data_IF_227635282636
#
_entry.id   IF_227635282636
#
_cell.length_a   1.000
_cell.length_b   1.000
_cell.length_c   1.000
_cell.angle_alpha   90.00
_cell.angle_beta   90.00
_cell.angle_gamma   90.00
#
_symmetry.space_group_name_H-M   'P 1'
#
loop_
_entity.id
_entity.type
_entity.pdbx_description
1 polymer ?
#
# COMPACT_ATOMS: atom_id res chain seq x y z
N UNK A 1 -28.59 83.06 -48.25
CA UNK A 1 -26.76 83.69 -47.85
C UNK A 1 -26.85 82.64 -46.52
N UNK A 2 -26.72 81.76 -45.97
CA UNK A 2 -26.98 80.72 -44.64
C UNK A 2 -25.86 80.19 -44.51
N UNK A 3 -24.42 80.34 -43.70
CA UNK A 3 -23.49 79.61 -43.65
C UNK A 3 -23.17 78.30 -42.76
N UNK A 4 -23.12 77.48 -42.61
CA UNK A 4 -23.09 76.51 -41.76
C UNK A 4 -21.79 76.34 -41.15
N UNK A 5 -21.91 76.04 -39.77
CA UNK A 5 -20.66 75.80 -38.64
C UNK A 5 -20.86 74.61 -38.53
N UNK A 6 -19.94 73.89 -38.50
CA UNK A 6 -20.07 72.72 -38.16
C UNK A 6 -19.02 72.09 -36.80
N UNK A 7 -19.43 72.19 -36.02
CA UNK A 7 -18.26 72.08 -34.96
C UNK A 7 -18.29 70.23 -35.20
N UNK A 8 -17.06 70.26 -35.03
CA UNK A 8 -16.22 69.11 -34.76
C UNK A 8 -15.80 68.28 -33.67
N UNK A 9 -16.44 67.44 -32.65
CA UNK A 9 -16.61 66.96 -31.84
C UNK A 9 -15.36 66.07 -31.25
N UNK A 10 -14.52 66.73 -30.54
CA UNK A 10 -13.32 65.60 -30.74
C UNK A 10 -13.37 64.62 -29.20
N UNK A 11 -13.82 63.23 -29.70
CA UNK A 11 -13.35 62.53 -28.21
C UNK A 11 -12.35 62.21 -27.41
N UNK A 12 -12.36 62.66 -26.04
CA UNK A 12 -10.73 61.88 -25.50
C UNK A 12 -10.89 60.16 -26.27
N UNK A 13 -9.52 59.74 -26.10
CA UNK A 13 -9.40 58.32 -26.43
C UNK A 13 -8.50 57.88 -25.08
N UNK A 14 -9.61 57.75 -23.99
CA UNK A 14 -9.57 56.60 -23.14
C UNK A 14 -8.31 55.49 -23.61
N UNK A 15 -7.76 55.36 -22.77
CA UNK A 15 -5.99 54.42 -22.30
C UNK A 15 -6.48 53.79 -22.01
N UNK A 16 -7.07 51.93 -22.18
CA UNK A 16 -7.38 51.22 -21.21
C UNK A 16 -6.13 50.86 -21.30
N UNK A 17 -5.19 50.92 -19.60
CA UNK A 17 -4.51 49.83 -19.17
C UNK A 17 -5.11 48.49 -18.86
N UNK A 18 -4.59 47.75 -19.43
CA UNK A 18 -4.69 46.35 -18.73
C UNK A 18 -3.71 45.70 -17.80
N UNK A 19 -4.28 45.90 -17.02
CA UNK A 19 -3.22 45.30 -15.13
C UNK A 19 -3.45 43.91 -15.69
N UNK A 20 -2.24 42.90 -16.42
CA UNK A 20 -2.41 41.54 -15.87
C UNK A 20 -1.71 41.16 -15.25
N UNK A 21 -3.27 40.33 -14.38
CA UNK A 21 -3.19 39.75 -13.34
C UNK A 21 -2.26 38.92 -13.72
N UNK A 22 -0.82 38.70 -12.63
CA UNK A 22 -0.16 37.28 -12.95
C UNK A 22 -0.62 36.69 -12.49
N UNK A 23 -0.53 35.31 -12.97
CA UNK A 23 -1.05 33.92 -12.48
C UNK A 23 -0.22 33.55 -11.16
N UNK A 24 -1.25 33.10 -10.15
CA UNK A 24 -0.85 32.68 -9.39
C UNK A 24 0.40 31.49 -9.53
N UNK A 25 1.93 31.93 -9.04
CA UNK A 25 2.78 31.24 -9.79
C UNK A 25 2.53 29.84 -8.80
N UNK A 26 2.20 28.80 -9.28
CA UNK A 26 2.40 27.34 -8.73
C UNK A 26 3.40 27.18 -7.56
N UNK A 27 3.17 26.73 -6.15
CA UNK A 27 3.68 26.12 -4.84
C UNK A 27 4.59 25.46 -5.63
N UNK A 28 6.00 25.74 -5.18
CA UNK A 28 7.34 24.99 -5.20
C UNK A 28 6.37 23.17 -5.10
N UNK A 29 6.76 22.53 -5.94
CA UNK A 29 6.44 21.17 -5.93
C UNK A 29 7.54 20.92 -4.63
N UNK A 30 7.55 19.85 -3.59
CA UNK A 30 8.22 19.56 -2.77
C UNK A 30 9.50 18.88 -3.62
N UNK A 31 10.21 19.20 -3.03
CA UNK A 31 11.79 18.22 -3.64
C UNK A 31 11.75 16.75 -3.22
N UNK A 32 11.86 16.13 -4.16
CA UNK A 32 11.97 14.35 -4.34
C UNK A 32 12.86 14.07 -3.15
N UNK A 33 13.17 12.51 -2.79
CA UNK A 33 13.44 12.43 -1.77
C UNK A 33 14.70 12.73 -1.58
N UNK A 34 15.31 13.14 -0.52
CA UNK A 34 16.38 13.74 -0.29
C UNK A 34 17.13 12.82 0.21
N UNK A 35 17.18 11.43 0.58
CA UNK A 35 18.04 10.64 1.04
C UNK A 35 17.71 9.27 0.06
N UNK A 36 18.44 8.74 -0.22
CA UNK A 36 18.58 7.61 -0.96
C UNK A 36 19.48 6.53 -0.64
N UNK A 37 19.03 5.54 -1.33
CA UNK A 37 20.19 4.34 -1.48
C UNK A 37 21.83 4.61 -1.85
N UNK A 38 22.60 4.38 -1.33
CA UNK A 38 23.80 5.09 -1.20
C UNK A 38 24.37 6.49 -0.78
N UNK A 39 23.76 6.45 -0.48
CA UNK A 39 23.68 8.27 0.41
C UNK A 39 24.23 8.10 2.04
N UNK A 40 25.13 8.93 2.29
CA UNK A 40 25.48 8.90 3.64
C UNK A 40 24.43 8.76 4.53
N UNK A 41 24.46 7.71 5.74
CA UNK A 41 23.14 7.48 6.56
C UNK A 41 23.44 9.24 7.76
N UNK A 42 22.24 9.66 7.93
CA UNK A 42 22.23 10.59 8.91
C UNK A 42 22.41 10.30 10.30
N UNK A 43 23.08 11.24 10.87
CA UNK A 43 23.31 11.25 12.67
C UNK A 43 22.22 10.97 13.31
N UNK A 44 22.00 9.66 13.90
CA UNK A 44 20.86 9.55 15.07
C UNK A 44 20.87 11.00 15.92
N UNK A 45 19.74 11.32 16.62
CA UNK A 45 19.67 12.26 17.39
C UNK A 45 18.90 11.95 18.07
N UNK A 46 19.17 10.95 19.34
CA UNK A 46 18.24 10.34 20.08
C UNK A 46 17.68 10.90 21.17
N UNK A 47 16.68 11.37 21.97
CA UNK A 47 16.30 11.46 23.29
C UNK A 47 16.52 10.85 24.28
N UNK A 48 16.03 9.63 24.04
CA UNK A 48 15.95 8.70 25.38
C UNK A 48 15.99 7.10 24.78
N UNK A 49 17.12 6.61 25.41
CA UNK A 49 17.31 5.01 25.19
C UNK A 49 16.56 4.25 26.24
N UNK A 50 15.62 3.80 25.70
CA UNK A 50 14.34 2.44 26.50
C UNK A 50 15.45 1.67 27.08
N UNK A 51 16.08 1.03 26.14
CA UNK A 51 16.68 -0.64 26.20
C UNK A 51 17.53 -0.86 25.39
N UNK A 52 18.78 -1.93 25.97
CA UNK A 52 20.10 -2.02 25.40
C UNK A 52 21.30 -0.77 25.61
N UNK A 53 22.26 -0.67 24.44
CA UNK A 53 23.48 0.10 24.74
C UNK A 53 22.92 1.42 24.00
N UNK A 54 23.49 2.42 24.30
CA UNK A 54 23.74 3.45 23.36
C UNK A 54 24.15 3.07 22.75
N UNK A 55 24.24 4.41 21.82
CA UNK A 55 25.46 4.71 20.52
C UNK A 55 25.50 6.04 20.64
N UNK A 56 26.59 6.53 19.91
CA UNK A 56 27.48 7.70 19.70
C UNK A 56 27.63 7.67 18.16
N UNK A 57 26.86 6.74 17.04
CA UNK A 57 27.01 7.08 16.07
C UNK A 57 27.53 5.72 15.22
N UNK A 58 27.32 5.53 14.00
CA UNK A 58 27.63 4.57 13.30
C UNK A 58 28.92 3.93 13.56
N UNK A 59 29.50 3.04 13.72
CA UNK A 59 31.07 2.42 14.06
C UNK A 59 31.78 1.74 12.65
N UNK A 60 32.53 2.41 11.60
CA UNK A 60 33.43 1.86 10.84
C UNK A 60 33.82 0.03 11.14
N UNK A 61 33.24 0.15 9.75
CA UNK A 61 33.29 -1.64 9.70
C UNK A 61 32.15 -2.44 10.31
N UNK A 62 31.34 -1.32 10.94
CA UNK A 62 30.18 -2.32 11.11
C UNK A 62 28.72 -2.08 10.66
N UNK A 63 27.38 -2.88 10.84
CA UNK A 63 26.08 -2.72 10.18
C UNK A 63 25.38 -2.44 11.25
N UNK A 64 24.48 -1.67 10.67
CA UNK A 64 23.78 -0.66 11.56
C UNK A 64 22.34 -0.57 10.68
N UNK A 65 20.97 -1.36 11.94
CA UNK A 65 19.49 -1.46 11.28
C UNK A 65 19.03 -0.50 11.96
N UNK A 66 18.62 0.66 11.40
CA UNK A 66 17.74 1.56 11.97
C UNK A 66 16.01 1.25 11.96
N UNK A 67 15.14 0.91 12.49
CA UNK A 67 14.15 0.37 12.51
C UNK A 67 12.88 1.25 13.22
N UNK A 68 11.55 1.70 12.15
CA UNK A 68 10.98 3.34 12.64
C UNK A 68 9.73 2.08 12.66
N UNK A 69 9.26 2.34 14.37
CA UNK A 69 7.99 1.56 14.67
C UNK A 69 7.17 2.52 15.49
N UNK A 70 5.80 1.64 16.32
CA UNK A 70 5.07 2.24 17.39
C UNK A 70 4.33 1.16 18.01
N UNK A 71 3.94 1.52 19.29
CA UNK A 71 3.48 0.90 20.12
C UNK A 71 1.90 0.06 19.98
N UNK A 72 1.21 1.00 19.00
CA UNK A 72 -0.27 1.08 18.21
C UNK A 72 0.05 0.27 16.80
N UNK A 73 1.65 0.07 16.45
CA UNK A 73 1.27 -0.65 15.30
C UNK A 73 1.56 -2.03 14.64
N UNK A 74 0.38 -2.89 14.60
CA UNK A 74 0.20 -4.24 14.32
C UNK A 74 1.71 -5.23 13.71
N UNK A 75 1.85 -4.48 12.41
CA UNK A 75 2.82 -5.04 11.88
C UNK A 75 3.84 -5.20 11.79
N UNK A 76 4.42 -3.66 12.91
CA UNK A 76 5.88 -3.44 13.71
C UNK A 76 5.67 -4.58 14.70
N UNK A 77 4.85 -4.61 15.62
CA UNK A 77 4.93 -5.90 16.83
C UNK A 77 4.70 -7.23 16.63
N UNK A 78 4.58 -7.61 15.05
CA UNK A 78 4.75 -9.18 14.48
C UNK A 78 6.01 -9.20 14.03
N UNK A 79 6.94 -7.93 13.64
CA UNK A 79 8.49 -8.17 12.85
C UNK A 79 9.51 -7.89 13.99
N UNK A 80 9.16 -7.58 15.19
CA UNK A 80 9.66 -7.42 16.96
C UNK A 80 10.08 -8.68 16.90
N UNK A 81 9.38 -9.97 17.50
CA UNK A 81 10.56 -11.24 17.27
C UNK A 81 11.31 -11.45 16.67
N UNK A 82 11.67 -10.96 14.91
CA UNK A 82 11.94 -11.19 14.02
C UNK A 82 13.44 -10.97 14.34
N UNK A 83 13.28 -9.49 14.23
CA UNK A 83 14.32 -8.60 14.53
C UNK A 83 15.35 -8.79 15.90
N UNK A 84 14.84 -9.61 16.77
CA UNK A 84 15.26 -9.82 18.17
C UNK A 84 16.06 -11.07 17.44
N UNK A 85 15.50 -12.14 16.77
CA UNK A 85 16.13 -13.38 16.27
C UNK A 85 17.85 -13.01 15.15
N UNK A 86 17.60 -12.03 14.66
CA UNK A 86 18.24 -11.27 13.35
C UNK A 86 19.41 -10.38 14.43
N UNK A 87 18.69 -9.79 15.54
CA UNK A 87 20.00 -9.32 16.43
C UNK A 87 21.07 -10.24 17.10
N UNK A 88 20.48 -11.56 17.55
CA UNK A 88 21.12 -12.65 18.15
C UNK A 88 22.38 -12.72 16.49
N UNK A 89 21.96 -13.60 15.75
CA UNK A 89 22.27 -14.18 14.60
C UNK A 89 23.32 -13.20 14.44
N UNK A 90 23.40 -12.19 14.63
CA UNK A 90 24.54 -11.16 13.66
C UNK A 90 25.46 -10.23 14.59
N UNK A 91 24.79 -10.70 16.04
CA UNK A 91 25.63 -9.74 16.89
C UNK A 91 27.09 -9.70 17.41
N UNK A 92 27.67 -11.15 16.99
CA UNK A 92 29.25 -11.71 16.83
C UNK A 92 29.82 -11.06 15.48
N UNK A 93 29.01 -10.39 14.75
CA UNK A 93 29.06 -10.43 13.49
C UNK A 93 28.74 -8.94 13.15
N UNK A 94 29.13 -8.11 14.19
CA UNK A 94 28.68 -6.58 14.12
C UNK A 94 28.00 -5.90 13.74
N UNK A 95 26.55 -6.90 14.00
CA UNK A 95 25.50 -6.35 13.73
C UNK A 95 24.80 -5.55 15.03
N UNK A 96 23.93 -4.38 14.62
CA UNK A 96 23.00 -3.48 15.77
C UNK A 96 21.91 -3.22 14.88
N UNK A 97 20.88 -3.90 15.93
CA UNK A 97 19.74 -3.24 15.36
C UNK A 97 18.67 -2.23 16.41
N UNK A 98 18.88 -0.82 16.07
CA UNK A 98 17.96 0.05 16.98
C UNK A 98 16.80 0.42 16.37
N UNK A 99 15.58 0.09 17.14
CA UNK A 99 13.94 0.46 16.87
C UNK A 99 13.69 2.19 17.30
N UNK A 100 13.33 2.88 16.65
CA UNK A 100 12.81 4.43 16.77
C UNK A 100 11.33 4.46 16.96
N UNK A 101 11.22 4.68 17.94
CA UNK A 101 9.81 5.49 17.82
C UNK A 101 9.91 6.93 17.91
N UNK A 102 8.85 7.35 17.41
CA UNK A 102 8.57 8.98 17.53
C UNK A 102 6.86 8.84 19.02
N UNK A 103 6.95 7.70 19.84
CA UNK A 103 6.36 8.26 20.87
C UNK A 103 6.94 8.33 22.10
N UNK A 104 6.07 9.04 23.32
CA UNK A 104 6.42 9.57 24.70
C UNK A 104 7.63 8.41 25.40
N UNK A 105 8.58 8.59 26.34
CA UNK A 105 9.16 7.61 26.49
C UNK A 105 8.39 6.70 27.90
N UNK A 106 7.42 7.17 28.47
CA UNK A 106 6.99 6.81 29.55
C UNK A 106 5.66 5.71 28.44
N UNK A 107 5.20 5.51 27.07
CA UNK A 107 4.43 4.75 26.71
C UNK A 107 5.68 3.90 26.04
N UNK A 108 6.31 3.86 25.60
CA UNK A 108 7.64 2.99 25.12
C UNK A 108 7.47 2.06 26.27
N UNK A 109 8.32 2.47 27.21
CA UNK A 109 8.77 1.95 28.69
C UNK A 109 7.52 0.88 29.38
N UNK A 110 6.81 1.59 29.24
CA UNK A 110 5.42 0.72 29.39
C UNK A 110 4.56 -0.71 28.77
N UNK A 111 4.81 0.02 27.43
CA UNK A 111 4.89 -1.33 26.74
C UNK A 111 6.07 -2.49 26.24
N UNK A 112 7.19 -1.92 26.04
CA UNK A 112 8.42 -2.80 26.64
C UNK A 112 8.49 -3.25 28.00
N UNK A 113 8.11 -2.72 29.07
CA UNK A 113 7.88 -3.30 30.31
C UNK A 113 7.25 -4.73 30.94
N UNK A 114 6.20 -5.10 29.91
CA UNK A 114 5.54 -6.20 29.94
C UNK A 114 5.99 -7.46 29.46
N UNK A 115 5.89 -8.12 30.27
CA UNK A 115 6.41 -9.74 30.05
C UNK A 115 6.48 -10.52 28.45
N UNK A 116 5.44 -10.34 27.72
CA UNK A 116 5.53 -10.31 26.84
C UNK A 116 7.08 -9.35 25.95
N UNK A 117 6.87 -8.70 26.04
CA UNK A 117 7.58 -7.73 25.19
C UNK A 117 9.27 -8.06 25.58
N UNK A 118 9.20 -8.23 27.15
CA UNK A 118 10.61 -8.43 27.40
C UNK A 118 11.45 -9.48 26.78
N UNK A 119 10.39 -10.29 26.36
CA UNK A 119 10.95 -11.57 25.44
C UNK A 119 11.01 -11.27 24.18
N UNK A 120 10.15 -10.48 23.06
CA UNK A 120 10.20 -10.48 21.87
C UNK A 120 10.93 -9.17 21.41
N UNK A 121 11.19 -8.69 22.19
CA UNK A 121 12.24 -7.30 21.53
C UNK A 121 13.54 -7.26 22.43
N UNK A 122 14.02 -7.73 22.12
CA UNK A 122 15.13 -7.95 22.53
C UNK A 122 16.74 -7.48 21.71
N UNK A 123 16.82 -6.36 21.27
CA UNK A 123 17.16 -5.62 20.66
C UNK A 123 17.33 -3.60 21.46
N UNK A 124 18.31 -3.17 20.91
CA UNK A 124 18.68 -1.65 21.06
C UNK A 124 17.07 -0.99 20.99
N UNK A 125 16.03 0.00 21.90
CA UNK A 125 14.94 0.55 21.26
C UNK A 125 15.31 1.92 22.18
N UNK A 126 14.91 2.96 21.71
CA UNK A 126 14.62 4.66 21.46
C UNK A 126 13.62 4.83 21.62
N UNK A 127 13.34 6.22 21.77
CA UNK A 127 12.36 7.39 21.21
C UNK A 127 12.94 8.29 20.92
N UNK A 128 12.05 9.10 20.27
CA UNK A 128 12.86 10.59 19.67
C UNK A 128 11.00 11.47 18.83
N UNK A 129 10.76 12.03 20.17
CA UNK A 129 8.98 12.45 20.66
C UNK A 129 9.08 13.34 19.51
N UNK A 130 10.52 14.31 19.30
CA UNK A 130 10.23 15.45 18.37
C UNK A 130 10.70 15.04 17.14
N UNK A 131 10.68 13.66 16.77
CA UNK A 131 10.31 13.22 15.27
C UNK A 131 11.68 13.92 14.41
N UNK A 132 12.92 14.00 14.64
CA UNK A 132 14.23 14.28 13.94
C UNK A 132 14.63 13.23 13.25
N UNK A 133 14.78 12.46 13.94
CA UNK A 133 14.91 11.05 12.87
C UNK A 133 14.03 10.77 11.73
N UNK A 134 12.78 10.59 12.61
CA UNK A 134 12.08 10.45 11.53
C UNK A 134 11.74 11.39 10.01
N UNK A 135 12.06 12.54 10.47
CA UNK A 135 12.28 13.38 9.07
C UNK A 135 13.42 13.18 8.80
N UNK A 136 14.23 13.02 8.89
CA UNK A 136 16.10 12.70 8.37
C UNK A 136 15.85 11.48 7.76
N UNK A 137 15.15 10.49 8.32
CA UNK A 137 15.36 9.02 7.25
C UNK A 137 13.89 9.30 6.57
N UNK A 138 12.85 8.75 6.96
CA UNK A 138 11.40 8.54 7.10
C UNK A 138 11.22 9.47 5.61
N UNK A 139 10.64 10.58 6.31
CA UNK A 139 10.43 11.64 4.99
C UNK A 139 11.45 11.86 4.09
N UNK A 140 12.88 12.07 4.39
CA UNK A 140 14.09 12.62 3.59
C UNK A 140 14.32 11.26 2.43
N UNK A 141 13.08 9.84 3.13
CA UNK A 141 13.66 9.18 1.96
C UNK A 141 12.22 8.45 0.90
N UNK A 142 11.01 9.48 1.65
CA UNK A 142 9.68 9.07 1.31
C UNK A 142 9.20 8.15 1.42
N UNK A 143 9.87 7.42 2.54
CA UNK A 143 8.86 6.78 3.52
C UNK A 143 7.67 7.04 4.02
N UNK A 144 6.66 6.42 3.72
CA UNK A 144 5.12 7.13 4.84
C UNK A 144 4.48 5.91 5.66
N UNK A 145 4.97 4.87 6.02
CA UNK A 145 4.56 4.21 6.72
C UNK A 145 5.78 3.23 7.53
N UNK A 146 5.09 2.35 8.63
CA UNK A 146 5.77 1.87 9.44
C UNK A 146 5.16 0.38 9.40
N UNK A 147 6.03 -0.63 9.59
CA UNK A 147 7.89 -0.25 9.95
C UNK A 147 8.65 -0.24 8.73
N UNK A 148 9.07 0.56 8.98
CA UNK A 148 10.39 0.72 7.89
C UNK A 148 11.82 0.44 8.27
N UNK A 149 12.69 -0.13 7.84
CA UNK A 149 13.96 -0.35 8.44
C UNK A 149 14.96 0.32 7.18
N UNK A 150 16.02 0.84 7.25
CA UNK A 150 16.96 1.44 7.00
C UNK A 150 18.02 0.60 7.44
N UNK A 151 19.30 -0.43 6.78
CA UNK A 151 20.24 -0.82 6.73
C UNK A 151 21.35 0.09 6.19
N UNK A 152 22.41 0.46 7.31
CA UNK A 152 23.57 1.36 7.38
C UNK A 152 24.76 0.38 7.17
N UNK A 153 25.69 0.13 6.14
CA UNK A 153 26.73 -0.24 6.01
C UNK A 153 27.61 -0.28 6.90
N UNK A 154 29.00 -0.79 6.46
CA UNK A 154 30.14 -0.50 7.50
C UNK A 154 30.68 1.25 7.07
N UNK A 155 30.24 1.17 6.11
CA UNK A 155 31.40 2.48 5.38
C UNK A 155 30.42 3.66 6.20
N UNK A 156 29.08 3.57 6.53
CA UNK A 156 28.02 4.74 6.90
C UNK A 156 26.97 5.13 5.98
N UNK A 157 27.22 4.66 4.64
CA UNK A 157 25.81 4.63 3.87
C UNK A 157 25.01 3.24 3.86
N UNK A 158 23.74 4.44 3.71
CA UNK A 158 22.46 2.84 3.83
C UNK A 158 22.30 2.77 2.32
N UNK A 159 22.62 1.42 2.79
CA UNK A 159 22.69 0.20 2.26
C UNK A 159 21.36 -0.65 1.38
N UNK A 160 20.76 -0.48 2.19
CA UNK A 160 18.96 -0.93 1.71
C UNK A 160 18.22 -0.48 2.88
N UNK A 161 16.67 -0.33 2.18
CA UNK A 161 15.72 0.53 2.60
C UNK A 161 14.06 -0.30 2.27
N UNK A 162 13.35 -0.58 3.20
CA UNK A 162 12.61 -1.69 3.03
C UNK A 162 11.70 -2.05 4.56
N UNK A 163 10.67 -3.09 4.44
CA UNK A 163 10.02 -3.70 5.03
C UNK A 163 10.43 -4.58 5.87
N UNK A 164 11.06 -4.40 7.48
CA UNK A 164 12.09 -5.51 7.91
C UNK A 164 11.94 -6.60 7.79
N UNK A 165 10.72 -7.46 7.63
CA UNK A 165 10.55 -8.87 6.88
C UNK A 165 11.14 -8.89 5.97
N UNK A 166 11.76 -8.39 5.06
CA UNK A 166 12.05 -8.97 3.38
C UNK A 166 13.59 -8.62 3.70
N UNK A 167 14.33 -8.59 5.00
CA UNK A 167 15.54 -7.60 5.35
C UNK A 167 16.95 -8.93 5.09
N UNK A 168 15.97 -10.38 5.19
CA UNK A 168 17.02 -11.32 5.64
C UNK A 168 18.50 -11.49 4.58
N UNK A 169 17.81 -11.47 3.44
CA UNK A 169 18.90 -11.95 2.10
C UNK A 169 19.68 -10.26 1.91
N UNK A 170 19.26 -9.13 2.04
CA UNK A 170 19.83 -8.06 1.88
C UNK A 170 20.95 -7.78 3.17
N UNK A 171 20.51 -8.10 4.55
CA UNK A 171 21.41 -8.24 5.43
C UNK A 171 22.62 -8.98 5.53
N UNK A 172 22.10 -10.37 5.03
CA UNK A 172 22.91 -11.17 4.81
C UNK A 172 24.33 -11.22 3.88
N UNK A 173 23.88 -10.19 2.97
CA UNK A 173 24.69 -9.85 1.48
C UNK A 173 25.65 -8.80 2.32
N UNK A 174 25.09 -7.59 2.75
CA UNK A 174 25.72 -6.61 3.54
C UNK A 174 26.58 -6.56 4.60
N UNK A 175 26.63 -7.38 5.55
CA UNK A 175 27.38 -8.33 6.31
C UNK A 175 28.23 -9.10 5.98
N UNK A 176 28.16 -10.04 4.78
CA UNK A 176 29.05 -10.44 4.01
C UNK A 176 30.18 -9.76 2.86
N UNK A 177 29.74 -8.51 3.07
CA UNK A 177 30.51 -7.67 1.89
C UNK A 177 30.29 -8.19 0.52
N UNK A 178 29.36 -9.21 0.07
CA UNK A 178 28.60 -9.36 -1.23
C UNK A 178 27.61 -8.25 -1.26
N UNK A 179 27.19 -7.34 -1.22
CA UNK A 179 26.29 -6.35 -1.14
C UNK A 179 26.53 -5.43 -2.47
N UNK A 180 25.81 -5.06 -3.36
CA UNK A 180 26.21 -4.10 -4.15
C UNK A 180 25.09 -2.93 -4.37
N UNK A 181 25.86 -1.76 -3.33
CA UNK A 181 24.85 -0.49 -2.83
C UNK A 181 24.50 0.11 -4.20
N UNK A 182 25.79 0.93 -4.62
CA UNK A 182 25.96 1.39 -5.99
C UNK A 182 24.14 0.37 -7.31
N UNK A 183 24.54 -0.91 -7.57
CA UNK A 183 23.57 -1.76 -8.38
C UNK A 183 21.89 -1.17 -7.89
N UNK A 184 21.93 -1.46 -6.68
CA UNK A 184 20.97 -1.32 -6.27
C UNK A 184 19.96 -0.34 -5.98
N UNK A 185 20.98 0.86 -5.73
CA UNK A 185 20.14 2.13 -5.47
C UNK A 185 20.03 2.63 -7.26
N UNK A 186 20.21 2.08 -8.20
CA UNK A 186 19.68 2.54 -9.85
C UNK A 186 18.15 1.30 -9.71
N UNK A 187 18.18 0.17 -8.87
CA UNK A 187 16.75 -0.46 -9.20
C UNK A 187 16.00 -0.18 -8.00
N UNK A 188 16.47 0.37 -7.10
CA UNK A 188 15.44 1.40 -5.80
C UNK A 188 14.90 2.82 -6.22
N UNK A 189 15.75 3.24 -7.35
CA UNK A 189 15.18 4.45 -7.81
C UNK A 189 14.46 4.26 -9.23
N UNK A 190 14.68 3.35 -9.95
CA UNK A 190 13.42 3.26 -10.72
C UNK A 190 12.32 2.73 -10.08
N UNK A 191 12.36 2.07 -9.07
CA UNK A 191 11.00 1.28 -7.78
C UNK A 191 10.44 2.81 -7.64
N UNK A 192 11.17 3.22 -6.99
CA UNK A 192 10.36 4.54 -6.54
C UNK A 192 10.07 5.80 -7.60
N UNK A 193 10.33 5.70 -8.71
CA UNK A 193 9.90 6.55 -9.32
C UNK A 193 8.79 5.86 -10.13
N UNK A 194 8.48 4.41 -10.32
CA UNK A 194 7.78 3.63 -10.14
C UNK A 194 6.33 4.03 -9.31
N UNK A 195 6.89 3.63 -8.09
CA UNK A 195 5.62 3.88 -7.08
C UNK A 195 5.10 5.13 -7.19
N UNK A 196 5.97 6.07 -7.09
CA UNK A 196 5.88 7.95 -7.28
C UNK A 196 4.82 8.32 -8.37
N UNK A 197 5.03 7.61 -9.43
CA UNK A 197 4.61 7.94 -10.99
C UNK A 197 2.57 7.03 -10.48
N UNK A 198 2.65 6.21 -9.96
CA UNK A 198 1.21 5.23 -10.12
C UNK A 198 0.79 6.33 -8.79
N UNK A 199 1.36 6.60 -7.80
CA UNK A 199 0.78 7.59 -6.78
C UNK A 199 0.61 8.20 -7.27
N UNK A 200 0.87 9.56 -7.94
CA UNK A 200 0.57 10.55 -8.41
C UNK A 200 -0.93 10.52 -9.48
N UNK A 201 -0.85 9.65 -10.50
CA UNK A 201 -1.55 9.26 -11.22
C UNK A 201 -2.78 8.60 -10.60
N UNK A 202 -2.75 7.55 -9.28
CA UNK A 202 -4.55 7.06 -8.92
C UNK A 202 -4.39 8.19 -7.68
N UNK A 203 -3.77 9.62 -7.23
CA UNK A 203 -4.51 10.01 -6.09
C UNK A 203 -5.58 11.09 -6.69
N UNK A 204 -5.52 11.22 -7.54
CA UNK A 204 -7.11 12.36 -8.40
C UNK A 204 -8.57 11.17 -8.16
N UNK A 205 -8.26 9.74 -8.38
CA UNK A 205 -8.92 9.07 -8.45
C UNK A 205 -9.53 8.82 -7.37
N UNK A 206 -8.59 7.96 -5.86
CA UNK A 206 -9.14 7.86 -4.98
C UNK A 206 -9.63 9.44 -4.28
N UNK A 207 -9.14 10.42 -4.74
CA UNK A 207 -9.73 11.89 -3.64
C UNK A 207 -11.31 12.13 -4.38
N UNK A 208 -11.71 11.48 -5.50
CA UNK A 208 -12.68 11.48 -6.51
C UNK A 208 -13.85 10.53 -5.15
N UNK A 209 -13.27 9.42 -5.11
CA UNK A 209 -13.94 8.51 -5.22
C UNK A 209 -13.89 8.42 -3.26
N UNK A 210 -13.09 8.85 -2.55
CA UNK A 210 -13.39 9.12 -1.07
C UNK A 210 -14.74 10.55 -0.79
N UNK A 211 -14.86 11.25 -2.21
CA UNK A 211 -15.76 12.54 -2.37
C UNK A 211 -17.06 12.10 -2.33
N UNK A 212 -17.30 10.62 -2.73
CA UNK A 212 -18.29 10.19 -3.32
C UNK A 212 -18.72 10.54 -4.87
N UNK A 213 -17.56 11.34 -5.81
CA UNK A 213 -17.92 11.66 -6.73
C UNK A 213 -17.36 10.13 -7.35
N UNK A 214 -18.00 9.08 -7.82
CA UNK A 214 -17.77 8.06 -8.19
C UNK A 214 -18.31 8.39 -9.96
N UNK A 215 -18.24 9.21 -10.83
CA UNK A 215 -18.97 9.84 -12.00
C UNK A 215 -17.07 10.11 -12.56
N UNK A 216 -16.98 11.05 -11.72
CA UNK A 216 -15.34 11.64 -11.96
C UNK A 216 -14.50 10.41 -11.91
N UNK A 217 -14.50 9.88 -10.33
CA UNK A 217 -13.55 8.27 -10.44
C UNK A 217 -13.61 7.73 -11.96
N UNK A 218 -14.73 7.15 -12.47
CA UNK A 218 -14.81 6.75 -14.01
C UNK A 218 -14.08 7.10 -14.88
N UNK A 219 -14.07 8.96 -14.45
CA UNK A 219 -13.68 9.46 -15.65
C UNK A 219 -11.91 9.43 -15.77
N UNK A 220 -11.53 9.33 -14.54
CA UNK A 220 -10.33 9.01 -14.18
C UNK A 220 -9.84 7.83 -14.86
N UNK A 221 -10.48 7.13 -14.20
CA UNK A 221 -10.39 5.37 -14.79
C UNK A 221 -9.88 5.14 -16.36
N UNK A 222 -11.01 5.54 -16.72
CA UNK A 222 -10.92 5.64 -18.59
C UNK A 222 -10.31 6.83 -18.98
N UNK A 223 -9.31 7.53 -18.63
CA UNK A 223 -8.32 8.15 -19.14
C UNK A 223 -7.00 7.26 -18.51
N UNK A 224 -7.03 7.00 -17.65
CA UNK A 224 -5.99 6.06 -17.27
C UNK A 224 -6.19 4.47 -17.88
N UNK A 225 -6.74 4.45 -18.45
CA UNK A 225 -6.82 3.30 -19.54
C UNK A 225 -7.00 3.14 -20.88
N UNK A 226 -7.12 4.75 -21.17
CA UNK A 226 -6.53 5.37 -22.72
C UNK A 226 -5.27 5.32 -22.85
N UNK A 227 -4.64 5.59 -21.70
CA UNK A 227 -2.45 6.14 -21.57
C UNK A 227 -2.41 4.39 -21.59
N UNK A 228 -3.21 3.30 -20.65
CA UNK A 228 -2.32 1.77 -20.41
C UNK A 228 -3.73 1.14 -20.48
N UNK A 229 -3.47 0.92 -21.50
CA UNK A 229 -4.65 -0.07 -22.22
C UNK A 229 -4.60 -1.91 -21.22
N UNK A 230 -3.25 -2.03 -21.03
CA UNK A 230 -3.03 -3.33 -20.56
C UNK A 230 -3.29 -3.31 -19.09
N UNK A 231 -3.61 -2.34 -18.41
CA UNK A 231 -3.36 -2.10 -16.71
C UNK A 231 -4.70 -2.70 -16.48
N UNK A 232 -4.84 -4.22 -16.26
CA UNK A 232 -5.89 -4.99 -16.14
C UNK A 232 -6.50 -4.32 -14.47
N UNK A 233 -5.48 -3.87 -13.60
CA UNK A 233 -6.22 -3.50 -12.20
C UNK A 233 -6.30 -2.28 -12.63
N UNK A 234 -6.40 -1.22 -13.06
CA UNK A 234 -7.20 0.12 -13.46
C UNK A 234 -8.66 -0.42 -13.78
N UNK A 235 -8.55 -1.25 -15.04
CA UNK A 235 -9.90 -1.76 -15.47
C UNK A 235 -10.79 -2.60 -14.54
N UNK A 236 -10.19 -3.56 -14.00
CA UNK A 236 -10.87 -3.87 -12.93
C UNK A 236 -11.44 -2.50 -11.17
N UNK A 237 -10.70 -1.78 -11.19
CA UNK A 237 -11.47 -0.71 -10.23
C UNK A 237 -12.50 0.16 -10.93
N UNK A 238 -12.49 -0.12 -12.38
CA UNK A 238 -13.59 0.99 -12.73
C UNK A 238 -14.38 -0.02 -13.44
N UNK A 239 -14.85 -1.46 -13.28
CA UNK A 239 -16.00 -2.58 -12.83
C UNK A 239 -16.46 -2.39 -11.51
N UNK A 240 -15.46 -2.30 -10.67
CA UNK A 240 -16.10 -2.16 -9.37
C UNK A 240 -17.13 -1.05 -9.18
N UNK A 241 -16.34 -0.10 -9.67
CA UNK A 241 -17.04 1.33 -9.34
C UNK A 241 -18.17 1.34 -10.35
N UNK A 242 -18.48 0.91 -11.33
CA UNK A 242 -19.74 0.84 -12.22
C UNK A 242 -21.22 0.08 -11.71
N UNK A 243 -20.28 -1.45 -11.17
CA UNK A 243 -21.24 -2.17 -10.61
C UNK A 243 -21.69 -1.78 -9.06
N UNK A 244 -20.83 -1.33 -9.13
CA UNK A 244 -21.14 -1.71 -7.06
C UNK A 244 -21.61 0.31 -6.54
N UNK A 245 -21.11 0.84 -7.09
CA UNK A 245 -21.55 2.38 -6.84
C UNK A 245 -22.80 2.87 -7.87
N UNK A 246 -22.78 2.74 -9.20
CA UNK A 246 -23.21 3.25 -10.18
C UNK A 246 -24.16 2.57 -10.79
N UNK A 247 -24.69 1.50 -10.73
CA UNK A 247 -25.49 0.42 -11.30
C UNK A 247 -25.58 0.66 -12.92
N UNK A 248 -24.31 0.33 -13.24
CA UNK A 248 -23.64 0.42 -14.45
C UNK A 248 -23.30 -0.65 -14.72
N UNK A 249 -23.80 -1.74 -14.72
CA UNK A 249 -23.13 -2.90 -15.32
C UNK A 249 -22.79 -3.42 -16.25
N UNK A 250 -23.69 -3.15 -16.86
CA UNK A 250 -23.71 -3.12 -18.79
C UNK A 250 -22.91 -2.64 -19.07
N UNK A 251 -21.98 -1.42 -18.85
CA UNK A 251 -20.97 -0.81 -19.27
C UNK A 251 -19.30 -1.17 -19.10
N UNK A 252 -19.70 -1.71 -17.49
CA UNK A 252 -18.55 -2.77 -17.31
C UNK A 252 -18.09 -3.94 -17.72
N UNK A 253 -19.31 -5.03 -18.58
CA UNK A 253 -19.34 -5.80 -18.74
C UNK A 253 -17.98 -5.87 -20.02
N UNK A 254 -17.71 -5.35 -20.75
CA UNK A 254 -16.42 -5.24 -21.35
C UNK A 254 -15.25 -5.63 -21.10
N UNK A 255 -15.38 -4.41 -19.69
CA UNK A 255 -13.52 -4.64 -18.99
C UNK A 255 -13.46 -6.22 -18.25
N UNK A 256 -14.71 -6.35 -17.59
CA UNK A 256 -14.85 -7.94 -16.72
C UNK A 256 -14.63 -9.12 -17.90
N UNK A 257 -15.08 -8.94 -18.82
CA UNK A 257 -14.88 -10.39 -20.07
C UNK A 257 -13.09 -9.83 -20.23
N UNK A 258 -12.87 -9.33 -20.78
CA UNK A 258 -11.27 -8.72 -20.87
C UNK A 258 -10.48 -9.13 -19.66
N UNK A 259 -10.17 -8.55 -18.25
CA UNK A 259 -9.73 -9.13 -17.54
C UNK A 259 -9.79 -11.02 -17.08
N UNK A 260 -11.02 -11.20 -17.40
CA UNK A 260 -11.30 -12.56 -17.40
C UNK A 260 -10.30 -13.45 -18.40
N UNK A 261 -10.40 -13.13 -19.49
CA UNK A 261 -9.55 -13.48 -20.79
C UNK A 261 -8.26 -13.76 -20.99
N UNK A 262 -7.68 -12.35 -20.05
CA UNK A 262 -6.30 -12.27 -20.42
C UNK A 262 -5.26 -12.14 -19.17
N UNK A 263 -6.14 -12.29 -18.43
CA UNK A 263 -5.32 -12.48 -16.93
C UNK A 263 -4.66 -14.05 -16.28
N UNK A 264 -3.52 -14.07 -15.68
CA UNK A 264 -3.63 -15.46 -15.35
C UNK A 264 -3.39 -15.15 -13.81
N UNK A 265 -3.73 -14.09 -13.08
CA UNK A 265 -3.97 -14.05 -11.72
C UNK A 265 -4.68 -14.12 -10.92
N UNK A 266 -4.77 -15.78 -10.09
CA UNK A 266 -5.80 -15.80 -9.51
C UNK A 266 -6.16 -14.69 -8.74
N UNK A 267 -5.72 -14.31 -7.82
CA UNK A 267 -6.07 -12.78 -7.03
C UNK A 267 -6.84 -11.88 -7.71
N UNK A 268 -6.43 -11.54 -8.81
CA UNK A 268 -7.08 -10.47 -9.72
C UNK A 268 -8.86 -10.62 -9.88
N UNK A 269 -8.76 -11.90 -10.30
CA UNK A 269 -10.21 -12.96 -10.68
C UNK A 269 -10.65 -12.55 -9.15
N UNK A 270 -10.42 -13.35 -8.34
CA UNK A 270 -10.90 -13.60 -6.89
C UNK A 270 -11.19 -12.07 -6.31
N UNK A 271 -10.40 -10.92 -6.67
CA UNK A 271 -11.17 -9.44 -6.07
C UNK A 271 -11.87 -9.14 -6.91
N UNK A 272 -12.06 -9.48 -8.10
CA UNK A 272 -13.30 -8.65 -9.37
C UNK A 272 -14.26 -9.60 -8.88
N UNK A 273 -14.51 -10.95 -8.36
CA UNK A 273 -15.62 -11.85 -8.20
C UNK A 273 -16.13 -11.28 -7.14
N UNK A 274 -15.05 -11.57 -5.96
CA UNK A 274 -16.02 -10.78 -4.88
C UNK A 274 -16.52 -9.59 -4.44
N UNK A 275 -16.11 -8.96 -5.08
CA UNK A 275 -16.57 -7.81 -5.00
C UNK A 275 -17.97 -7.41 -5.90
N UNK A 276 -18.25 -7.78 -6.68
CA UNK A 276 -19.29 -8.34 -7.38
C UNK A 276 -20.20 -8.73 -6.63
N UNK A 277 -19.84 -10.10 -5.88
CA UNK A 277 -20.86 -10.84 -5.85
C UNK A 277 -21.13 -9.97 -4.02
N UNK A 278 -20.13 -9.74 -3.67
CA UNK A 278 -20.91 -8.72 -2.22
C UNK A 278 -21.47 -7.18 -2.71
N UNK A 279 -21.19 -7.08 -3.60
CA UNK A 279 -22.55 -6.32 -3.64
C UNK A 279 -23.83 -5.93 -3.51
N UNK A 280 -24.36 -7.31 -3.67
CA UNK A 280 -26.05 -7.52 -3.44
C UNK A 280 -26.44 -7.33 -4.74
N UNK A 281 -25.72 -7.07 -5.82
CA UNK A 281 -25.90 -6.90 -7.45
C UNK A 281 -25.92 -7.96 -8.22
N UNK A 282 -25.32 -8.90 -7.48
CA UNK A 282 -24.89 -9.98 -8.77
C UNK A 282 -25.81 -10.81 -9.59
N UNK A 283 -27.09 -10.50 -10.14
CA UNK A 283 -27.87 -10.85 -11.11
C UNK A 283 -27.72 -11.16 -12.37
N UNK A 284 -27.95 -11.97 -13.22
CA UNK A 284 -27.98 -12.68 -14.68
C UNK A 284 -27.12 -12.52 -15.06
N UNK A 285 -26.60 -11.70 -16.00
CA UNK A 285 -24.86 -11.97 -16.69
C UNK A 285 -24.07 -11.27 -15.73
N UNK A 286 -24.10 -10.22 -15.24
CA UNK A 286 -22.94 -10.28 -14.04
C UNK A 286 -22.66 -11.06 -12.68
N UNK A 287 -23.57 -11.85 -12.51
CA UNK A 287 -23.91 -12.90 -11.87
C UNK A 287 -22.90 -14.15 -12.44
N UNK A 288 -23.09 -14.72 -13.42
CA UNK A 288 -22.13 -15.23 -14.69
C UNK A 288 -21.11 -14.63 -14.65
N UNK A 289 -20.58 -13.77 -14.94
CA UNK A 289 -19.18 -13.18 -15.04
C UNK A 289 -18.56 -13.60 -13.86
N UNK A 290 -19.22 -13.04 -12.60
CA UNK A 290 -18.72 -13.73 -11.04
C UNK A 290 -17.97 -14.86 -11.13
N UNK A 291 -19.09 -15.61 -11.55
CA UNK A 291 -18.82 -17.32 -11.57
C UNK A 291 -17.53 -17.72 -12.36
N UNK A 292 -17.58 -16.82 -13.97
CA UNK A 292 -16.63 -17.07 -14.52
C UNK A 292 -15.27 -17.11 -14.12
N UNK A 293 -15.32 -15.59 -13.81
CA UNK A 293 -14.03 -15.03 -12.77
C UNK A 293 -13.49 -16.22 -11.60
N UNK A 294 -14.45 -16.41 -10.33
CA UNK A 294 -14.18 -17.56 -9.73
C UNK A 294 -13.81 -18.77 -10.25
N UNK A 295 -14.50 -19.47 -10.90
CA UNK A 295 -14.35 -20.82 -11.28
C UNK A 295 -12.52 -20.79 -12.36
N UNK A 296 -12.31 -19.65 -12.78
CA UNK A 296 -10.56 -19.47 -13.58
C UNK A 296 -9.92 -19.26 -12.33
N UNK A 297 -10.64 -18.23 -11.21
CA UNK A 297 -9.37 -18.12 -10.19
C UNK A 297 -9.16 -19.78 -9.22
N UNK A 298 -10.26 -20.19 -9.34
CA UNK A 298 -10.06 -21.69 -8.44
C UNK A 298 -9.35 -22.70 -9.30
N UNK A 299 -9.64 -22.85 -11.00
CA UNK A 299 -8.46 -23.41 -11.51
C UNK A 299 -7.15 -23.24 -11.31
N UNK A 300 -6.23 -21.79 -11.22
CA UNK A 300 -5.35 -21.07 -11.67
C UNK A 300 -4.56 -21.42 -10.20
N UNK A 301 -5.55 -21.19 -8.95
CA UNK A 301 -4.72 -21.77 -7.62
C UNK A 301 -5.22 -23.21 -7.59
N UNK A 302 -5.26 -24.02 -8.48
CA UNK A 302 -5.52 -25.35 -7.96
C UNK A 302 -6.19 -25.78 -7.10
N UNK A 303 -6.97 -25.37 -6.70
CA UNK A 303 -7.90 -25.18 -5.51
C UNK A 303 -7.07 -25.11 -3.99
N UNK A 304 -6.08 -24.95 -3.85
CA UNK A 304 -5.36 -25.05 -2.42
C UNK A 304 -5.51 -23.44 -1.90
N UNK A 305 -6.19 -22.63 -2.04
CA UNK A 305 -6.65 -21.09 -0.83
C UNK A 305 -7.88 -21.43 -0.88
N UNK A 306 -7.93 -21.26 0.08
CA UNK A 306 -9.58 -20.90 0.82
C UNK A 306 -10.14 -19.74 0.69
N UNK A 307 -9.41 -18.50 0.56
CA UNK A 307 -10.13 -17.61 0.27
C UNK A 307 -10.78 -17.40 -1.67
N UNK A 308 -10.16 -18.24 -2.44
CA UNK A 308 -10.79 -17.93 -3.65
C UNK A 308 -11.69 -19.03 -3.56
N UNK A 309 -11.69 -20.34 -3.27
CA UNK A 309 -12.80 -21.45 -2.76
C UNK A 309 -14.47 -20.65 -1.85
N UNK A 310 -13.82 -19.89 -1.21
CA UNK A 310 -15.12 -18.98 -0.68
C UNK A 310 -15.61 -18.86 -1.26
N UNK A 311 -15.05 -17.74 -2.44
CA UNK A 311 -16.04 -16.51 -3.63
C UNK A 311 -16.72 -17.51 -4.15
N UNK A 312 -15.87 -18.70 -4.57
CA UNK A 312 -16.93 -19.61 -5.57
C UNK A 312 -17.80 -19.86 -4.88
N UNK A 313 -18.31 -20.70 -3.74
CA UNK A 313 -19.04 -21.16 -2.34
C UNK A 313 -19.72 -20.04 -2.53
N UNK A 314 -19.76 -18.43 -2.39
CA UNK A 314 -20.44 -18.11 -2.85
C UNK A 314 -21.21 -17.14 -4.19
N UNK A 315 -20.54 -17.49 -4.79
CA UNK A 315 -21.26 -17.80 -6.07
C UNK A 315 -21.87 -18.44 -6.67
N UNK A 316 -22.06 -19.98 -6.21
CA UNK A 316 -23.06 -20.86 -6.24
C UNK A 316 -24.02 -20.52 -5.47
N UNK A 317 -23.86 -19.79 -4.30
CA UNK A 317 -24.90 -19.85 -3.04
C UNK A 317 -25.83 -18.87 -3.78
N UNK A 318 -25.46 -17.14 -4.47
CA UNK A 318 -26.08 -16.76 -5.40
C UNK A 318 -26.71 -17.04 -6.59
N UNK A 319 -26.34 -17.66 -7.40
CA UNK A 319 -26.82 -18.40 -7.97
C UNK A 319 -27.96 -19.53 -7.28
N UNK A 320 -28.17 -19.58 -6.24
CA UNK A 320 -29.33 -20.82 -6.03
C UNK A 320 -28.74 -22.37 -5.90
N UNK A 321 -27.77 -22.62 -6.48
CA UNK A 321 -26.71 -23.78 -5.94
C UNK A 321 -26.56 -24.12 -4.67
N UNK A 322 -27.22 -24.36 -3.29
CA UNK A 322 -27.01 -24.62 -2.30
C UNK A 322 -25.94 -25.09 -1.89
N UNK A 323 -26.58 -26.13 -2.49
CA UNK A 323 -25.71 -27.69 -2.51
C UNK A 323 -24.09 -27.76 -2.75
N UNK A 324 -24.00 -27.46 -3.76
CA UNK A 324 -22.60 -26.59 -4.21
C UNK A 324 -21.63 -26.18 -3.27
N UNK A 325 -22.30 -25.10 -2.97
CA UNK A 325 -21.96 -24.19 -1.95
C UNK A 325 -21.10 -24.61 -0.52
N UNK A 326 -22.26 -24.98 -0.16
CA UNK A 326 -21.69 -25.56 1.08
C UNK A 326 -20.55 -26.74 0.69
N UNK A 327 -20.67 -27.61 -0.30
CA UNK A 327 -19.29 -28.47 -0.49
C UNK A 327 -18.23 -27.85 -0.74
N UNK A 328 -18.40 -26.84 -1.30
CA UNK A 328 -17.03 -25.81 -1.87
C UNK A 328 -16.91 -25.25 -0.59
N UNK A 329 -17.40 -24.57 0.24
CA UNK A 329 -17.24 -24.34 1.87
C UNK A 329 -16.45 -24.79 2.62
N UNK A 330 -17.19 -26.17 2.73
CA UNK A 330 -16.30 -27.28 3.33
C UNK A 330 -14.63 -27.69 3.45
N UNK A 331 -14.69 -27.44 1.67
CA UNK A 331 -13.65 -27.53 1.20
C UNK A 331 -12.39 -26.11 1.31
N UNK A 332 -12.77 -25.29 1.06
CA UNK A 332 -12.39 -23.68 1.63
C UNK A 332 -11.48 -23.91 3.52
N UNK A 333 -12.38 -24.67 4.09
CA UNK A 333 -12.21 -24.73 5.47
C UNK A 333 -11.35 -25.92 5.49
N UNK A 334 -11.12 -27.02 4.69
CA UNK A 334 -10.10 -28.15 4.89
C UNK A 334 -8.45 -27.71 4.28
N UNK A 335 -8.54 -26.29 3.05
CA UNK A 335 -7.08 -26.11 3.16
C UNK A 335 -6.90 -24.85 3.60
N UNK A 336 -7.96 -24.44 4.39
CA UNK A 336 -7.08 -23.12 5.25
C UNK A 336 -6.86 -23.99 6.73
N UNK A 337 -5.68 -23.04 6.86
CA UNK A 337 -5.00 -23.46 8.08
C UNK A 337 -5.45 -22.58 9.00
N UNK A 338 -5.43 -23.26 10.52
CA UNK A 338 -5.78 -22.67 12.07
C UNK A 338 -5.67 -20.98 12.12
N UNK A 339 -6.90 -20.61 12.16
CA UNK A 339 -7.02 -18.83 12.94
C UNK A 339 -8.18 -18.32 12.09
N UNK A 340 -8.05 -16.59 12.37
CA UNK A 340 -9.30 -15.85 12.27
C UNK A 340 -9.64 -16.60 10.72
N UNK A 341 -9.28 -16.41 9.25
CA UNK A 341 -9.34 -16.75 8.47
C UNK A 341 -10.80 -18.12 8.54
N UNK A 342 -9.87 -18.96 9.18
CA UNK A 342 -10.85 -20.58 9.10
C UNK A 342 -12.06 -20.38 9.95
N UNK A 343 -12.35 -19.69 10.81
CA UNK A 343 -13.24 -19.28 11.89
C UNK A 343 -14.23 -18.49 10.92
N UNK A 344 -13.94 -17.54 10.25
CA UNK A 344 -14.58 -16.58 9.29
C UNK A 344 -15.36 -18.00 8.03
N UNK A 345 -14.39 -18.91 7.61
CA UNK A 345 -15.49 -19.47 6.19
C UNK A 345 -15.82 -20.56 7.33
N UNK A 346 -15.82 -20.99 8.59
CA UNK A 346 -16.64 -22.05 9.13
C UNK A 346 -17.98 -21.17 9.15
N UNK A 347 -17.69 -20.05 10.03
CA UNK A 347 -19.43 -19.40 10.20
C UNK A 347 -19.74 -19.66 9.05
N UNK A 348 -19.58 -18.82 7.55
CA UNK A 348 -20.45 -18.60 6.40
C UNK A 348 -20.70 -20.33 5.82
N UNK A 349 -19.96 -21.37 6.68
CA UNK A 349 -20.49 -22.32 6.35
C UNK A 349 -22.05 -22.64 7.20
N UNK A 350 -21.99 -22.11 8.58
CA UNK A 350 -23.37 -22.21 9.27
C UNK A 350 -24.37 -21.48 9.00
N UNK A 351 -24.12 -20.40 8.51
CA UNK A 351 -25.16 -19.54 7.47
C UNK A 351 -25.77 -19.80 6.79
N UNK A 352 -25.03 -20.64 5.66
CA UNK A 352 -25.31 -21.60 4.26
C UNK A 352 -26.26 -22.59 4.61
N UNK A 353 -25.66 -23.87 5.87
CA UNK A 353 -26.47 -24.78 6.19
C UNK A 353 -27.85 -24.37 6.82
N UNK A 354 -27.92 -23.22 7.71
CA UNK A 354 -29.06 -22.83 8.53
C UNK A 354 -30.43 -22.27 7.19
N UNK A 355 -29.46 -21.53 6.11
CA UNK A 355 -30.96 -21.34 5.33
C UNK A 355 -31.22 -22.12 4.58
N UNK A 356 -30.64 -22.90 4.12
CA UNK A 356 -30.91 -24.51 3.41
C UNK A 356 -32.02 -25.29 4.21
N UNK A 357 -31.72 -24.83 5.23
CA UNK A 357 -32.70 -26.19 6.22
C UNK A 357 -34.10 -25.27 6.59
N UNK A 358 -34.06 -24.01 6.22
CA UNK A 358 -35.04 -22.95 6.60
C UNK A 358 -36.29 -22.41 5.27
N UNK A 359 -35.24 -22.95 4.42
CA UNK A 359 -35.97 -22.66 2.85
C UNK A 359 -36.94 -24.73 2.27
#
# INVERSE_FOLDING_TARGET
MQIHHQLAATLPLIAASAVFAAAPQAAPQPAGPSLSIGDKAPALDIAHWVRGEKMDGFESGKTTVVEFWATWCGPCKASMPHLTELQKQYADRGVRIVGISDEELEKVSTFLGTDEWKKKAQYTVCTDPDRSNHTNYMTAAGQRGIPTAFVVDGDGRVAWIGHPINMDEPLAKIVAGNWDTDAYAVEWKKEQARKNAWSARSRPFFMATRAGDFAKAVELLDAQIAEHPDDLETRMRRVQIMVIELDRADEAMGDAREIVATTDSPQLLNAMSWSILESGKAEGDVLDMAMTAAKKATKLSERKDGSILDTLARAYWESGDAATAIRIQKEAIGVTPAGRMKDSLEKTLAEYESAKTAG
#
